data_IF_068839956263
#
_entry.id   IF_068839956263
#
_cell.length_a   1.000
_cell.length_b   1.000
_cell.length_c   1.000
_cell.angle_alpha   90.00
_cell.angle_beta   90.00
_cell.angle_gamma   90.00
#
_symmetry.space_group_name_H-M   'P 1'
#
loop_
_entity.id
_entity.type
_entity.pdbx_description
1 polymer ?
#
# COMPACT_ATOMS: atom_id res chain seq x y z
N UNK A 1 -16.35 25.32 22.95
CA UNK A 1 -16.25 24.64 23.65
C UNK A 1 -15.70 23.64 22.19
N UNK A 2 -14.44 23.34 21.99
CA UNK A 2 -14.03 22.66 21.17
C UNK A 2 -14.11 21.33 21.00
N UNK A 3 -15.17 20.78 20.11
CA UNK A 3 -14.82 19.31 20.32
C UNK A 3 -13.64 18.82 19.11
N UNK A 4 -12.53 18.13 20.42
CA UNK A 4 -11.53 17.81 19.31
C UNK A 4 -12.25 16.40 18.48
N UNK A 5 -11.94 16.79 17.05
CA UNK A 5 -12.26 15.64 16.25
C UNK A 5 -11.71 14.40 16.18
N UNK A 6 -12.10 13.48 17.21
CA UNK A 6 -11.88 12.32 17.45
C UNK A 6 -11.49 11.34 16.02
N UNK A 7 -10.38 10.90 16.37
CA UNK A 7 -9.89 10.07 15.02
C UNK A 7 -10.80 8.61 15.28
N UNK A 8 -11.16 8.21 14.16
CA UNK A 8 -11.54 6.89 14.07
C UNK A 8 -11.03 5.85 14.14
N UNK A 9 -11.30 4.80 14.97
CA UNK A 9 -10.32 3.54 14.63
C UNK A 9 -10.35 3.06 13.84
N UNK A 10 -10.82 3.16 12.49
CA UNK A 10 -10.36 3.07 10.95
C UNK A 10 -9.38 3.30 10.64
N UNK A 11 -9.69 5.17 10.81
CA UNK A 11 -8.61 6.04 10.28
C UNK A 11 -7.17 6.06 10.95
N UNK A 12 -7.42 5.90 12.60
CA UNK A 12 -5.72 5.73 13.28
C UNK A 12 -5.12 4.70 12.55
N UNK A 13 -6.31 3.23 12.36
CA UNK A 13 -5.33 2.37 11.92
C UNK A 13 -5.06 2.16 10.85
N UNK A 14 -5.37 2.78 9.55
CA UNK A 14 -5.02 2.63 8.70
C UNK A 14 -3.72 3.52 7.86
N UNK A 15 -4.23 4.84 8.48
CA UNK A 15 -2.79 6.34 9.07
C UNK A 15 -1.68 5.33 9.41
N UNK A 16 -1.86 5.25 10.79
CA UNK A 16 -0.83 4.68 11.43
C UNK A 16 0.14 3.46 10.59
N UNK A 17 -0.85 2.60 10.07
CA UNK A 17 -0.15 1.23 9.26
C UNK A 17 0.65 1.81 7.81
N UNK A 18 0.32 3.04 7.39
CA UNK A 18 0.41 3.66 5.98
C UNK A 18 1.99 4.25 6.57
N UNK A 19 1.88 5.14 7.23
CA UNK A 19 3.21 5.77 7.98
C UNK A 19 4.15 4.70 8.81
N UNK A 20 3.88 3.45 8.81
CA UNK A 20 4.77 2.17 9.30
C UNK A 20 5.31 2.17 7.72
N UNK A 21 4.45 1.49 6.99
CA UNK A 21 4.90 1.14 5.53
C UNK A 21 5.74 1.87 5.03
N UNK A 22 5.48 3.02 4.85
CA UNK A 22 6.14 4.32 4.28
C UNK A 22 7.43 4.58 5.02
N UNK A 23 7.35 4.36 6.25
CA UNK A 23 9.25 4.39 7.04
C UNK A 23 9.68 3.24 6.66
N UNK A 24 9.02 1.98 6.71
CA UNK A 24 9.81 0.73 6.28
C UNK A 24 10.45 0.93 4.88
N UNK A 25 9.36 1.52 3.61
CA UNK A 25 10.25 1.84 2.26
C UNK A 25 11.14 2.68 2.00
N UNK A 26 11.06 4.03 2.78
CA UNK A 26 12.14 5.19 2.85
C UNK A 26 13.47 4.52 2.86
N UNK A 27 13.65 3.74 4.51
CA UNK A 27 14.42 2.70 4.55
C UNK A 27 14.85 1.33 4.03
N UNK A 28 14.29 0.95 3.08
CA UNK A 28 14.77 -0.18 2.22
C UNK A 28 14.95 0.70 1.07
N UNK A 29 14.58 2.16 0.76
CA UNK A 29 14.82 2.70 -0.53
C UNK A 29 16.44 2.91 -0.31
N UNK A 30 16.73 3.65 1.10
CA UNK A 30 18.20 3.96 1.32
C UNK A 30 19.48 2.85 1.38
N UNK A 31 18.76 1.54 1.69
CA UNK A 31 19.42 0.43 2.11
C UNK A 31 19.58 -0.04 0.15
N UNK A 32 18.84 -0.04 -0.54
CA UNK A 32 18.84 -0.12 -1.99
C UNK A 32 19.76 0.60 -2.63
N UNK A 33 19.61 2.07 -2.56
CA UNK A 33 20.83 2.55 -3.11
C UNK A 33 22.13 3.06 -2.40
N UNK A 34 22.66 2.90 -1.35
CA UNK A 34 23.99 2.50 -1.12
C UNK A 34 24.38 1.02 -0.92
N UNK A 35 23.72 -0.13 0.15
CA UNK A 35 24.34 -1.28 0.05
C UNK A 35 24.00 -2.03 -0.86
N UNK A 36 22.86 -2.35 -1.19
CA UNK A 36 22.38 -3.62 -2.73
C UNK A 36 23.01 -2.78 -3.60
N UNK A 37 23.32 -1.81 -4.18
CA UNK A 37 23.72 -1.17 -5.84
C UNK A 37 24.89 -2.13 -6.38
N UNK A 38 25.92 -2.40 -5.03
CA UNK A 38 27.37 -2.80 -4.92
C UNK A 38 27.38 -4.06 -5.15
N UNK A 39 26.06 -5.18 -4.65
CA UNK A 39 26.05 -6.57 -4.59
C UNK A 39 24.96 -7.49 -5.09
N UNK A 40 23.90 -6.50 -5.60
CA UNK A 40 23.14 -7.19 -6.75
C UNK A 40 23.19 -7.11 -8.14
N UNK A 41 23.08 -8.00 -8.91
CA UNK A 41 23.11 -7.63 -10.62
C UNK A 41 22.20 -6.56 -10.97
N UNK A 42 22.14 -6.10 -12.19
CA UNK A 42 20.96 -4.92 -12.17
C UNK A 42 19.97 -4.92 -12.19
N UNK A 43 19.48 -6.20 -12.84
CA UNK A 43 18.29 -6.84 -13.00
C UNK A 43 17.31 -6.73 -11.71
N UNK A 44 18.14 -7.44 -10.26
CA UNK A 44 17.71 -7.90 -9.35
C UNK A 44 17.33 -6.26 -8.90
N UNK A 45 18.58 -5.72 -8.87
CA UNK A 45 18.54 -4.37 -8.49
C UNK A 45 17.17 -3.63 -8.34
N UNK A 46 16.52 -3.79 -10.02
CA UNK A 46 15.79 -3.03 -10.43
C UNK A 46 14.54 -3.22 -9.90
N UNK A 47 14.09 -4.86 -9.91
CA UNK A 47 12.88 -5.47 -9.32
C UNK A 47 13.12 -4.88 -7.69
N UNK A 48 14.19 -4.96 -6.69
CA UNK A 48 13.98 -4.42 -5.55
C UNK A 48 13.63 -2.99 -5.70
N UNK A 49 14.28 -2.47 -6.35
CA UNK A 49 13.74 -0.56 -6.34
C UNK A 49 12.06 -0.64 -6.59
N UNK A 50 11.77 -1.61 -7.67
CA UNK A 50 10.44 -1.61 -7.83
C UNK A 50 9.14 -1.59 -6.66
N UNK A 51 10.19 -3.11 -6.07
CA UNK A 51 9.20 -3.26 -4.87
C UNK A 51 8.47 -2.07 -3.44
N UNK A 52 10.27 -1.60 -4.05
CA UNK A 52 10.16 -0.08 -2.67
C UNK A 52 8.80 1.20 -3.36
N UNK A 53 9.20 1.53 -4.61
CA UNK A 53 8.48 1.90 -5.50
C UNK A 53 6.95 1.80 -4.85
N UNK A 54 6.53 0.73 -5.57
CA UNK A 54 5.17 0.20 -5.44
C UNK A 54 4.42 0.29 -3.41
N UNK A 55 5.50 -0.07 -3.09
CA UNK A 55 5.07 0.03 -1.60
C UNK A 55 5.13 1.46 -0.76
N UNK A 56 6.15 2.54 -1.20
CA UNK A 56 5.63 3.76 -0.91
C UNK A 56 4.44 4.45 -1.59
N UNK A 57 4.13 4.26 -2.50
CA UNK A 57 3.11 4.95 -3.24
C UNK A 57 1.23 4.05 -2.68
N UNK A 58 1.67 2.96 -2.41
CA UNK A 58 0.57 2.23 -1.71
C UNK A 58 0.02 2.68 0.11
N UNK A 59 1.59 2.43 0.44
CA UNK A 59 1.57 3.14 1.78
C UNK A 59 0.90 4.70 2.21
N UNK A 60 0.93 5.41 0.92
CA UNK A 60 -0.08 6.61 0.67
C UNK A 60 -1.09 6.04 1.01
N UNK A 61 -1.30 5.36 0.01
CA UNK A 61 -2.44 4.94 -0.49
C UNK A 61 -3.37 4.62 0.75
N UNK A 62 -2.98 3.98 1.77
CA UNK A 62 -3.50 3.32 2.90
C UNK A 62 -4.02 4.83 3.80
N UNK A 63 -3.34 5.74 3.98
CA UNK A 63 -3.23 6.84 4.28
C UNK A 63 -4.00 7.84 3.97
N UNK A 64 -4.16 8.00 2.42
CA UNK A 64 -5.45 8.49 2.41
C UNK A 64 -7.22 7.52 2.32
N UNK A 65 -6.87 6.27 2.42
CA UNK A 65 -7.70 5.34 2.91
C UNK A 65 -8.35 5.76 4.27
N UNK A 66 -7.66 6.28 5.27
CA UNK A 66 -7.65 6.44 6.79
C UNK A 66 -8.45 8.14 6.52
N UNK A 67 -7.50 8.86 5.43
CA UNK A 67 -8.41 10.12 6.04
C UNK A 67 -9.97 10.10 5.00
N UNK A 68 -9.83 9.38 4.20
CA UNK A 68 -11.30 9.68 3.26
C UNK A 68 -12.38 8.60 4.40
N UNK A 69 -12.10 7.73 5.20
CA UNK A 69 -13.29 7.01 6.25
C UNK A 69 -13.47 8.16 7.19
N UNK A 70 -12.44 9.41 7.80
CA UNK A 70 -12.56 10.53 8.65
C UNK A 70 -13.35 11.13 7.79
N UNK A 71 -13.73 11.90 6.98
CA UNK A 71 -14.34 12.64 6.19
C UNK A 71 -15.41 12.17 5.70
N UNK A 72 -15.73 10.88 5.33
CA UNK A 72 -17.27 10.05 4.52
C UNK A 72 -17.80 9.30 5.19
N UNK A 73 -17.05 9.61 6.35
CA UNK A 73 -17.58 7.95 7.25
C UNK A 73 -16.99 6.50 6.43
N UNK A 74 -17.17 5.21 7.08
CA UNK A 74 -16.70 4.07 7.32
C UNK A 74 -17.58 3.49 6.43
N UNK A 75 -17.11 2.59 5.53
CA UNK A 75 -18.09 1.59 4.55
C UNK A 75 -17.46 0.69 4.24
N UNK A 76 -18.22 -0.14 3.92
CA UNK A 76 -17.62 -1.53 3.15
C UNK A 76 -17.35 -1.28 2.18
N UNK A 77 -16.95 -0.52 1.37
CA UNK A 77 -16.01 -0.52 0.50
C UNK A 77 -14.71 0.08 0.97
N UNK A 78 -14.85 1.07 1.73
CA UNK A 78 -13.72 1.54 2.15
C UNK A 78 -12.72 0.37 3.13
N UNK A 79 -13.69 -0.27 3.82
CA UNK A 79 -12.61 -1.35 4.58
C UNK A 79 -12.18 -2.62 3.82
N UNK A 80 -12.49 -2.69 2.53
CA UNK A 80 -12.43 -3.68 1.46
C UNK A 80 -11.12 -2.96 0.83
N UNK A 81 -10.99 -2.14 0.37
CA UNK A 81 -9.79 -1.23 -0.33
C UNK A 81 -8.94 -1.01 0.79
N UNK A 82 -8.78 -0.80 1.50
CA UNK A 82 -7.92 -0.96 2.34
C UNK A 82 -7.34 -2.41 3.29
N UNK A 83 -7.78 -3.31 2.52
CA UNK A 83 -7.63 -4.54 2.87
C UNK A 83 -6.78 -5.13 1.71
N UNK A 84 -7.41 -4.85 0.71
CA UNK A 84 -7.12 -5.44 -0.41
C UNK A 84 -5.73 -4.39 -0.85
N UNK A 85 -5.64 -3.28 -0.88
CA UNK A 85 -4.22 -2.46 -0.72
C UNK A 85 -3.36 -2.83 0.09
N UNK A 86 -3.49 -3.23 1.42
CA UNK A 86 -2.48 -4.23 2.38
C UNK A 86 -1.99 -5.51 2.05
N UNK A 87 -3.03 -6.34 1.04
CA UNK A 87 -2.71 -7.41 0.26
C UNK A 87 -1.91 -7.24 -0.33
N UNK A 88 -2.23 -6.39 -1.66
CA UNK A 88 -0.93 -6.03 -2.73
C UNK A 88 0.42 -5.59 -2.43
N UNK A 89 0.02 -4.78 -1.31
CA UNK A 89 1.58 -4.81 -0.68
C UNK A 89 2.69 -5.84 -0.02
N UNK A 90 1.80 -6.58 0.85
CA UNK A 90 2.59 -8.35 0.54
C UNK A 90 2.80 -9.30 -0.09
N UNK A 91 2.00 -9.36 -1.27
CA UNK A 91 2.33 -10.37 -2.74
C UNK A 91 3.00 -9.80 -3.50
N UNK A 92 2.97 -8.37 -3.66
CA UNK A 92 3.61 -8.00 -4.78
C UNK A 92 5.14 -7.50 -4.48
N UNK A 93 4.71 -6.21 -3.27
CA UNK A 93 6.96 -6.14 -3.03
C UNK A 93 7.22 -7.06 -1.97
N UNK A 94 6.19 -7.80 -1.26
CA UNK A 94 7.01 -9.03 -0.52
C UNK A 94 7.50 -9.58 -1.56
N UNK A 95 6.72 -10.38 -2.84
CA UNK A 95 7.49 -11.56 -3.63
C UNK A 95 8.11 -10.67 -4.38
N UNK A 96 8.50 -9.30 -4.80
CA UNK A 96 9.65 -8.65 -5.68
C UNK A 96 11.15 -8.30 -4.69
N UNK A 97 10.83 -8.16 -3.30
CA UNK A 97 12.15 -8.44 -2.56
C UNK A 97 12.56 -9.68 -2.16
N UNK A 98 11.78 -11.33 -2.53
CA UNK A 98 12.21 -12.06 -2.34
C UNK A 98 13.42 -12.52 -3.53
N UNK A 99 12.27 -12.13 -4.46
CA UNK A 99 12.93 -12.59 -5.75
C UNK A 99 14.20 -11.66 -6.10
N UNK A 100 14.28 -10.49 -5.65
CA UNK A 100 15.47 -9.62 -5.48
C UNK A 100 16.64 -10.44 -5.04
N UNK A 101 16.50 -10.94 -3.85
CA UNK A 101 17.22 -11.52 -2.49
C UNK A 101 17.29 -13.28 -3.63
N UNK A 102 17.06 -13.62 -4.34
CA UNK A 102 17.48 -14.80 -5.11
C UNK A 102 16.39 -16.07 -5.27
N UNK A 103 15.50 -15.85 -4.18
CA UNK A 103 14.27 -16.87 -4.39
C UNK A 103 14.21 -17.29 -5.42
N UNK A 104 13.29 -18.79 -5.17
CA UNK A 104 12.88 -19.50 -6.17
C UNK A 104 11.85 -18.40 -6.78
N UNK A 105 11.95 -18.55 -8.85
CA UNK A 105 11.40 -17.85 -10.07
C UNK A 105 10.15 -17.99 -9.92
N UNK A 106 9.45 -19.32 -9.43
CA UNK A 106 7.98 -19.59 -9.27
C UNK A 106 7.00 -18.37 -7.93
N UNK A 107 8.15 -17.65 -7.41
CA UNK A 107 7.54 -16.27 -6.82
C UNK A 107 7.37 -15.33 -7.70
N UNK A 108 7.62 -15.39 -8.68
CA UNK A 108 7.38 -14.28 -9.68
C UNK A 108 5.63 -14.51 -10.18
N UNK A 109 5.29 -15.39 -9.86
CA UNK A 109 4.05 -15.83 -10.21
C UNK A 109 2.79 -15.09 -9.19
N UNK A 110 3.17 -14.84 -8.03
CA UNK A 110 2.71 -13.98 -6.81
C UNK A 110 2.14 -12.75 -6.79
N UNK A 111 3.18 -12.15 -7.95
CA UNK A 111 3.31 -10.50 -7.77
C UNK A 111 2.55 -10.32 -8.83
N UNK A 112 1.88 -11.14 -9.91
CA UNK A 112 0.69 -10.41 -10.84
C UNK A 112 -0.32 -10.59 -9.58
N UNK A 113 -0.66 -11.27 -8.63
CA UNK A 113 -1.57 -11.26 -7.59
C UNK A 113 -2.14 -10.37 -6.89
N UNK A 114 -0.87 -10.01 -6.54
CA UNK A 114 -0.15 -8.57 -5.37
C UNK A 114 -0.96 -7.57 -6.56
N UNK A 115 -0.69 -7.19 -7.66
CA UNK A 115 -1.11 -6.04 -8.76
C UNK A 115 -2.61 -6.11 -9.12
N UNK A 116 -3.01 -7.22 -9.10
CA UNK A 116 -4.85 -7.61 -9.05
C UNK A 116 -5.50 -7.00 -7.59
N UNK A 117 -4.48 -7.04 -6.35
CA UNK A 117 -5.21 -6.13 -5.50
C UNK A 117 -5.09 -4.65 -5.22
N UNK A 118 -4.13 -4.61 -5.55
CA UNK A 118 -3.83 -3.04 -5.96
C UNK A 118 -5.10 -2.69 -7.36
N UNK A 119 -5.24 -3.04 -7.64
CA UNK A 119 -6.31 -2.69 -8.91
C UNK A 119 -7.76 -2.53 -8.62
N UNK A 120 -7.87 -3.54 -7.83
CA UNK A 120 -9.22 -3.95 -6.54
C UNK A 120 -9.12 -2.62 -5.84
N UNK A 121 -8.51 -3.03 -4.90
CA UNK A 121 -8.47 -1.70 -3.78
C UNK A 121 -8.56 -0.11 -4.87
N UNK A 122 -7.92 0.46 -5.55
CA UNK A 122 -8.15 1.45 -6.34
C UNK A 122 -9.67 1.69 -6.63
N UNK A 123 -10.02 0.66 -7.30
CA UNK A 123 -11.41 0.36 -7.87
C UNK A 123 -12.83 0.55 -7.20
N UNK A 124 -12.34 0.20 -5.46
CA UNK A 124 -13.14 0.22 -4.47
C UNK A 124 -13.04 1.36 -4.02
N UNK A 125 -12.21 1.93 -3.95
CA UNK A 125 -12.07 3.81 -3.24
C UNK A 125 -12.55 4.39 -4.72
N UNK A 126 -12.48 4.58 -5.67
CA UNK A 126 -13.17 5.46 -6.73
C UNK A 126 -14.80 4.36 -6.62
N UNK A 127 -15.01 3.55 -6.07
CA UNK A 127 -17.09 3.10 -6.35
C UNK A 127 -17.31 4.03 -4.56
N UNK A 128 -16.25 3.87 -3.54
CA UNK A 128 -17.20 4.15 -2.49
C UNK A 128 -16.98 6.07 -2.67
N UNK A 129 -16.32 6.51 -3.39
CA UNK A 129 -16.60 8.01 -3.34
C UNK A 129 -17.68 8.82 -4.38
N UNK A 130 -18.06 7.86 -5.34
CA UNK A 130 -19.01 7.93 -6.29
C UNK A 130 -20.81 7.94 -5.52
N UNK A 131 -20.46 6.85 -4.65
CA UNK A 131 -21.46 6.68 -3.79
C UNK A 131 -22.11 7.64 -2.87
N UNK A 132 -20.97 7.82 -1.96
CA UNK A 132 -20.93 9.00 -0.94
C UNK A 132 -21.10 10.07 -1.74
N UNK A 133 -20.91 10.81 -2.88
CA UNK A 133 -21.49 12.31 -3.32
C UNK A 133 -23.62 12.02 -3.84
N UNK A 134 -23.72 10.83 -3.77
CA UNK A 134 -24.81 10.33 -4.43
C UNK A 134 -26.06 10.61 -3.31
N UNK A 135 -25.80 10.36 -2.14
CA UNK A 135 -26.20 10.28 -0.74
C UNK A 135 -26.55 12.05 -0.17
N UNK A 136 -26.27 12.93 -0.96
CA UNK A 136 -25.69 14.41 -0.44
C UNK A 136 -26.92 15.36 -1.87
N UNK A 137 -27.51 14.52 -2.71
CA UNK A 137 -28.64 14.95 -3.59
C UNK A 137 -29.80 14.44 -3.28
#
# INVERSE_FOLDING_TARGET
MSQACEISDFSRRWISLGALLMLLGVMLGAFGAHLLQARLEPHALETFRTGVLYQQLHALGLILLGLAGQWTGESRWLRRSARMMLMGVILFCGALYLLAGGAPRWLGMVAPLGGLSFIAAWWMLAMHVRRSVRKHD
#
